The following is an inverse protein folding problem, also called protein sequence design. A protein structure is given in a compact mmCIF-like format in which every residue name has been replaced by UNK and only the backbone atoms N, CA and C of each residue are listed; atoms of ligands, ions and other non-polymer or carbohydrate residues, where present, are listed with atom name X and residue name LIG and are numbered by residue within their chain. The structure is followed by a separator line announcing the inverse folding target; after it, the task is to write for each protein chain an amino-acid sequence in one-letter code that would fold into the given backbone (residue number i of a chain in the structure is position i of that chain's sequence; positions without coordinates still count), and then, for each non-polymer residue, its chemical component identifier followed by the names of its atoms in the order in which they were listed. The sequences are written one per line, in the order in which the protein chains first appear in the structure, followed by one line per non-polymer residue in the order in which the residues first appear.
data_IF_229091967734
#
_entry.id   IF_229091967734
#
_cell.length_a   1.000
_cell.length_b   1.000
_cell.length_c   1.000
_cell.angle_alpha   90.00
_cell.angle_beta   90.00
_cell.angle_gamma   90.00
#
_symmetry.space_group_name_H-M   'P 1'
#
loop_
_entity.id
_entity.type
_entity.pdbx_description
1 polymer ?
#
# COMPACT_ATOMS: atom_id res chain seq x y z
N UNK A 1 14.49 9.26 13.10
CA UNK A 1 12.95 9.26 13.58
C UNK A 1 12.82 8.24 14.21
N UNK A 2 12.01 8.29 14.72
CA UNK A 2 11.20 7.38 15.56
C UNK A 2 9.82 6.82 15.72
N UNK A 3 9.49 7.52 14.14
CA UNK A 3 8.16 7.30 13.67
C UNK A 3 8.58 5.54 13.34
N UNK A 4 6.93 4.94 13.04
CA UNK A 4 6.53 3.97 12.74
C UNK A 4 6.50 4.22 11.23
N UNK A 5 7.12 2.94 10.86
CA UNK A 5 6.67 3.41 8.53
C UNK A 5 5.02 2.92 8.67
N UNK A 6 4.65 3.99 7.69
CA UNK A 6 3.06 4.19 7.50
C UNK A 6 3.56 4.64 5.79
N UNK A 7 1.96 4.24 5.29
CA UNK A 7 1.68 4.78 3.91
C UNK A 7 0.58 4.30 3.60
N UNK A 8 0.15 5.00 2.83
CA UNK A 8 -1.73 5.19 2.03
C UNK A 8 -1.27 5.55 0.81
N UNK A 9 -1.75 3.87 -0.33
CA UNK A 9 -1.88 4.03 -1.41
C UNK A 9 -3.54 4.22 -1.97
N UNK A 10 -4.11 4.91 -2.85
CA UNK A 10 -5.46 5.05 -2.95
C UNK A 10 -5.60 6.06 -4.37
N UNK A 11 -6.62 5.70 -5.00
CA UNK A 11 -7.30 6.99 -5.88
C UNK A 11 -7.64 8.26 -5.26
N UNK A 12 -8.18 9.54 -6.28
CA UNK A 12 -8.22 10.62 -5.52
C UNK A 12 -9.76 10.96 -4.96
N UNK A 13 -10.56 9.59 -5.74
CA UNK A 13 -11.86 9.66 -5.46
C UNK A 13 -12.38 8.63 -4.03
N UNK A 14 -11.43 8.34 -3.51
CA UNK A 14 -11.25 7.15 -2.48
C UNK A 14 -10.72 7.10 -0.90
N UNK A 15 -10.90 8.87 -0.86
CA UNK A 15 -10.39 9.00 0.57
C UNK A 15 -11.30 9.02 1.88
N UNK A 16 -12.66 8.75 1.21
CA UNK A 16 -13.64 8.74 2.43
C UNK A 16 -13.40 7.09 2.89
N UNK A 17 -12.23 6.02 2.26
CA UNK A 17 -12.55 4.81 2.79
C UNK A 17 -11.26 4.74 3.86
N UNK A 18 -10.35 5.60 3.80
CA UNK A 18 -9.01 5.88 4.41
C UNK A 18 -9.12 6.71 5.64
N UNK A 19 -8.61 5.54 7.05
CA UNK A 19 -8.30 6.34 7.77
C UNK A 19 -7.49 7.75 7.78
N UNK A 20 -7.45 8.37 8.86
CA UNK A 20 -6.61 9.61 8.99
C UNK A 20 -5.49 9.15 9.43
N UNK A 21 -4.62 9.18 8.87
CA UNK A 21 -2.99 9.23 9.06
C UNK A 21 -1.61 10.64 8.79
N UNK A 22 -1.87 10.95 10.43
CA UNK A 22 -1.66 12.21 10.37
C UNK A 22 0.42 12.23 10.21
N UNK A 23 1.00 13.33 9.95
CA UNK A 23 2.15 13.47 9.81
C UNK A 23 2.89 12.55 8.15
N UNK A 24 2.04 12.60 7.29
CA UNK A 24 2.34 11.83 6.21
C UNK A 24 2.77 13.11 4.86
N UNK A 25 3.46 12.94 4.07
CA UNK A 25 3.51 13.64 3.03
C UNK A 25 3.24 13.00 1.73
N UNK A 26 2.86 13.94 0.76
CA UNK A 26 1.94 12.89 -0.76
C UNK A 26 4.46 12.68 -1.54
N UNK A 27 3.92 11.94 -2.41
CA UNK A 27 5.70 11.30 -2.60
C UNK A 27 5.03 10.91 -4.02
N UNK A 28 6.20 10.54 -4.69
CA UNK A 28 6.34 10.21 -5.63
C UNK A 28 7.25 8.42 -5.89
N UNK A 29 6.71 7.59 -6.24
CA UNK A 29 7.67 6.72 -6.94
C UNK A 29 8.65 6.13 -7.68
N UNK A 30 8.46 7.59 -8.65
CA UNK A 30 9.08 7.29 -9.90
C UNK A 30 8.75 6.71 -11.26
N UNK A 31 7.71 5.93 -10.71
CA UNK A 31 6.70 5.09 -12.23
C UNK A 31 6.00 6.16 -12.22
N UNK A 32 5.67 6.84 -13.81
CA UNK A 32 5.03 7.86 -13.49
C UNK A 32 3.28 7.08 -14.05
N UNK A 33 2.95 5.81 -14.84
CA UNK A 33 2.02 5.04 -14.75
C UNK A 33 1.29 5.14 -13.53
N UNK A 34 2.49 4.72 -12.44
CA UNK A 34 1.73 4.14 -10.83
C UNK A 34 1.50 5.77 -9.97
N UNK A 35 2.04 7.27 -10.26
CA UNK A 35 2.07 7.53 -9.64
C UNK A 35 0.73 8.94 -10.30
N UNK A 36 0.82 8.86 -11.91
CA UNK A 36 -0.76 8.87 -12.53
C UNK A 36 -1.85 8.45 -11.68
N UNK A 37 -1.51 7.56 -11.26
CA UNK A 37 -2.89 6.44 -11.14
C UNK A 37 -3.47 6.80 -9.40
N UNK A 38 -2.06 6.92 -8.24
CA UNK A 38 -2.62 6.80 -7.37
C UNK A 38 -1.87 8.20 -6.33
N UNK A 39 -2.38 8.63 -5.14
CA UNK A 39 -2.19 9.47 -3.93
C UNK A 39 -1.22 8.45 -3.24
N UNK A 40 -0.38 9.03 -3.50
CA UNK A 40 0.54 8.23 -2.38
C UNK A 40 0.93 8.65 -1.54
N UNK A 41 0.86 8.23 0.00
CA UNK A 41 1.42 9.04 1.13
C UNK A 41 1.91 8.27 2.03
N UNK A 42 3.49 8.62 2.12
CA UNK A 42 3.88 7.60 3.54
C UNK A 42 4.81 8.99 4.35
N UNK A 43 5.56 8.39 5.59
CA UNK A 43 6.35 9.33 6.48
C UNK A 43 7.61 8.85 5.92
N UNK A 44 7.70 7.57 5.40
CA UNK A 44 9.53 7.26 4.58
C UNK A 44 9.76 7.00 3.41
N UNK A 45 9.79 7.96 2.61
CA UNK A 45 9.64 8.08 1.29
C UNK A 45 10.96 7.72 0.57
N UNK A 46 11.85 6.93 1.03
CA UNK A 46 12.85 6.49 0.36
C UNK A 46 12.59 4.37 0.88
N UNK A 47 12.20 4.43 1.83
CA UNK A 47 11.73 2.88 2.12
C UNK A 47 10.06 2.57 1.20
N UNK A 48 9.11 3.49 1.09
CA UNK A 48 8.34 2.71 0.34
C UNK A 48 8.87 3.05 -1.13
N UNK A 49 9.58 3.86 -1.63
CA UNK A 49 10.22 3.54 -3.00
C UNK A 49 11.26 2.14 -3.03
N UNK A 50 11.49 1.88 -2.41
CA UNK A 50 12.06 0.83 -2.10
C UNK A 50 11.00 -0.46 -2.49
N UNK A 51 10.20 -0.49 -1.66
CA UNK A 51 8.81 -1.43 -1.78
C UNK A 51 8.45 -1.23 -3.24
N UNK A 52 7.81 -0.13 -3.35
CA UNK A 52 7.17 0.01 -4.77
C UNK A 52 8.38 0.14 -6.12
N UNK A 53 9.73 -0.27 -6.04
CA UNK A 53 10.52 -0.56 -7.07
C UNK A 53 10.38 -2.14 -7.71
N UNK A 54 9.67 -3.03 -7.18
CA UNK A 54 9.03 -4.35 -7.42
C UNK A 54 7.55 -4.25 -8.32
N UNK A 55 7.98 -4.44 -9.90
CA UNK A 55 7.33 -4.11 -10.68
C UNK A 55 5.51 -5.03 -10.90
N UNK A 56 6.09 -6.17 -9.81
CA UNK A 56 4.73 -6.87 -9.79
C UNK A 56 3.62 -6.57 -8.50
N UNK A 57 4.50 -5.94 -7.76
CA UNK A 57 3.44 -5.14 -6.51
C UNK A 57 2.64 -3.61 -7.26
N UNK A 58 3.32 -3.58 -7.97
CA UNK A 58 2.81 -1.82 -8.83
C UNK A 58 2.00 -2.37 -9.82
N UNK A 59 2.11 -3.42 -10.37
CA UNK A 59 0.98 -3.88 -11.52
C UNK A 59 -0.24 -4.72 -10.42
N UNK A 60 0.22 -5.10 -9.75
CA UNK A 60 -1.13 -5.80 -9.07
C UNK A 60 -1.73 -4.80 -7.99
N UNK A 61 -1.45 -3.50 -8.02
CA UNK A 61 -1.86 -2.61 -7.55
C UNK A 61 -3.01 -2.35 -8.56
N UNK A 62 -1.82 -1.87 -10.21
CA UNK A 62 -2.50 -1.42 -11.01
C UNK A 62 -4.50 -1.94 -11.74
N UNK A 63 -3.72 -3.24 -11.22
CA UNK A 63 -4.83 -4.00 -11.74
C UNK A 63 -6.62 -3.67 -10.79
N UNK A 64 -6.05 -3.41 -9.67
CA UNK A 64 -7.29 -3.49 -8.24
C UNK A 64 -7.23 -1.95 -7.52
N UNK A 65 -7.06 -1.29 -8.69
CA UNK A 65 -6.99 0.76 -8.78
C UNK A 65 -7.72 0.76 -8.00
N UNK A 66 -9.12 0.65 -7.89
CA UNK A 66 -10.61 1.02 -7.61
C UNK A 66 -10.28 0.51 -5.76
N UNK A 67 -9.29 -0.12 -5.20
CA UNK A 67 -9.18 -0.04 -3.91
C UNK A 67 -7.84 0.80 -3.22
N UNK A 68 -8.05 0.77 -2.35
CA UNK A 68 -6.56 1.30 -1.20
C UNK A 68 -5.66 0.37 -0.07
N UNK A 69 -4.91 0.61 -0.18
CA UNK A 69 -3.53 0.02 0.80
C UNK A 69 -3.58 1.24 2.11
N UNK A 70 -3.23 0.04 2.73
CA UNK A 70 -2.62 1.06 3.77
C UNK A 70 -1.42 0.37 5.03
N UNK A 71 -0.73 0.78 5.52
CA UNK A 71 -0.14 0.14 6.74
C UNK A 71 0.01 1.64 7.87
N UNK A 72 -0.45 1.31 8.84
CA UNK A 72 -0.95 1.94 10.15
C UNK A 72 -0.25 0.93 11.55
N UNK A 73 0.47 1.82 12.63
CA UNK A 73 0.05 1.15 14.14
C UNK A 73 -1.00 -0.05 14.05
N UNK A 74 -1.11 -0.91 14.50
CA UNK A 74 -2.57 -1.95 15.80
C UNK A 74 -2.40 -1.12 16.12
N UNK A 75 -1.82 -0.83 17.24
CA UNK A 75 -1.97 -0.55 18.53
C UNK A 75 -0.96 0.83 19.24
N UNK A 76 -1.50 1.43 20.48
CA UNK A 76 -1.47 2.54 20.83
C UNK A 76 -0.15 2.56 21.02
N UNK A 77 0.74 1.51 21.15
CA UNK A 77 2.62 1.19 21.53
C UNK A 77 3.22 0.76 20.39
N UNK A 78 2.54 1.04 19.14
CA UNK A 78 3.42 0.62 17.85
C UNK A 78 4.01 -0.60 18.03
N UNK A 79 3.60 -1.37 18.85
CA UNK A 79 4.55 -3.06 18.23
C UNK A 79 3.71 -3.66 17.32
N UNK A 80 2.74 -3.63 17.01
CA UNK A 80 2.01 -4.51 15.83
C UNK A 80 1.92 -3.78 14.43
N UNK A 81 1.54 -4.04 13.37
CA UNK A 81 1.19 -3.07 12.54
C UNK A 81 -0.16 -4.07 11.62
N UNK A 82 -1.13 -3.17 11.19
CA UNK A 82 -2.04 -3.66 10.45
C UNK A 82 -1.45 -2.92 8.85
N UNK A 83 -1.38 -4.16 8.23
CA UNK A 83 -1.74 -4.08 6.04
C UNK A 83 -3.00 -4.55 6.06
N UNK A 84 -3.64 -3.39 5.44
CA UNK A 84 -5.25 -3.27 4.91
C UNK A 84 -5.27 -2.88 4.02
N UNK A 85 -5.76 -3.98 2.79
CA UNK A 85 -6.47 -3.52 1.02
C UNK A 85 -7.58 -3.79 0.92
N UNK A 86 -8.11 -2.13 0.85
CA UNK A 86 -9.52 -2.44 0.35
C UNK A 86 -10.14 -2.37 -0.36
N UNK A 87 -11.13 -2.58 -1.26
CA UNK A 87 -11.46 -2.60 -2.51
C UNK A 87 -13.05 -2.28 -2.17
N UNK A 88 -13.27 -1.45 -3.54
CA UNK A 88 -14.76 -0.51 -3.32
C UNK A 88 -16.05 -1.58 -3.96
N UNK A 89 -15.74 -2.94 -4.39
CA UNK A 89 -16.71 -3.87 -4.51
C UNK A 89 -16.21 -5.20 -4.55
N UNK A 90 -16.80 -6.49 -4.02
CA UNK A 90 -16.33 -7.81 -3.67
C UNK A 90 -15.80 -8.62 -4.80
N UNK A 91 -14.68 -9.50 -4.87
CA UNK A 91 -14.48 -10.17 -5.74
C UNK A 91 -15.42 -11.62 -5.75
N UNK A 92 -15.65 -11.91 -6.93
CA UNK A 92 -16.29 -13.39 -7.08
C UNK A 92 -15.26 -13.69 -7.66
N UNK A 93 -14.43 -13.96 -8.43
CA UNK A 93 -13.39 -14.43 -9.23
C UNK A 93 -12.16 -15.10 -8.59
N UNK A 94 -12.12 -16.30 -8.21
CA UNK A 94 -10.83 -17.02 -7.20
C UNK A 94 -9.51 -17.06 -7.81
N UNK A 95 -9.31 -17.19 -9.02
CA UNK A 95 -8.07 -16.60 -9.83
C UNK A 95 -7.96 -14.91 -9.09
N UNK A 96 -8.81 -14.36 -9.60
CA UNK A 96 -8.23 -12.73 -9.42
C UNK A 96 -7.57 -12.59 -7.72
N UNK A 97 -8.98 -13.30 -7.15
CA UNK A 97 -8.79 -13.37 -5.50
C UNK A 97 -7.07 -14.06 -5.14
N UNK A 98 -6.71 -14.78 -5.72
CA UNK A 98 -5.59 -15.98 -5.50
C UNK A 98 -4.20 -14.72 -6.22
N UNK A 99 -4.46 -14.18 -7.28
CA UNK A 99 -3.42 -12.80 -7.26
C UNK A 99 -3.25 -12.00 -6.71
N UNK A 100 -4.45 -11.03 -5.87
CA UNK A 100 -4.21 -10.04 -4.95
C UNK A 100 -3.65 -10.80 -3.42
N UNK A 101 -4.29 -11.89 -3.27
CA UNK A 101 -3.31 -12.29 -2.09
C UNK A 101 -2.03 -11.91 -2.32
N UNK A 102 -1.42 -12.67 -3.70
CA UNK A 102 0.05 -13.22 -3.74
C UNK A 102 0.32 -11.56 -3.87
N UNK A 103 0.10 -10.90 -4.77
CA UNK A 103 0.56 -9.32 -4.48
C UNK A 103 0.74 -9.05 -3.22
N UNK A 104 -0.48 -9.24 -2.53
CA UNK A 104 0.09 -9.28 -0.97
C UNK A 104 0.72 -9.45 0.07
N UNK A 105 1.11 -10.69 -0.51
CA UNK A 105 2.18 -11.40 -0.01
C UNK A 105 3.45 -10.77 -0.13
N UNK A 106 3.66 -10.52 -1.25
CA UNK A 106 5.01 -9.55 -1.85
C UNK A 106 5.02 -8.08 -1.56
N UNK A 107 3.97 -7.74 -0.99
CA UNK A 107 4.18 -6.72 -0.08
C UNK A 107 4.43 -6.72 1.39
N UNK A 108 3.69 -7.77 1.67
CA UNK A 108 4.74 -7.92 3.79
C UNK A 108 5.85 -8.73 3.31
N UNK A 109 6.71 -9.12 2.48
CA UNK A 109 7.50 -9.29 2.35
C UNK A 109 8.68 -8.62 2.37
N UNK A 110 8.11 -7.82 1.13
CA UNK A 110 9.09 -6.33 0.98
C UNK A 110 8.92 -5.60 2.10
N UNK A 111 8.14 -5.53 3.45
CA UNK A 111 7.83 -4.86 4.13
C UNK A 111 8.76 -5.35 5.74
N UNK A 112 8.60 -6.41 5.08
CA UNK A 112 9.84 -7.61 6.21
C UNK A 112 11.33 -7.95 6.51
N UNK A 113 11.52 -7.40 5.06
CA UNK A 113 12.63 -7.87 4.35
C UNK A 113 13.01 -9.18 3.93
N UNK A 114 11.76 -9.66 4.17
CA UNK A 114 11.87 -11.73 3.85
C UNK A 114 11.84 -11.41 2.22
N UNK A 115 13.07 -11.31 1.94
CA UNK A 115 13.17 -12.08 0.63
C UNK A 115 12.82 -13.67 0.60
N UNK A 116 11.94 -14.18 -0.59
CA UNK A 116 12.06 -15.50 -0.57
C UNK A 116 13.40 -15.45 -1.54
#
# INVERSE_FOLDING_TARGET
DTQHFQFSIHRQDMFDRIGKLFGMEDVETGYPDFDECFIIKTNHPEQLKTIFNNPAIREGLLQEKNGALQLYPGNEDGNTYTLEWMLSHAIFDVPRLKKMYHCFTQIMDAITGKTQ
#
